data_IF_782017805702
#
_entry.id   IF_782017805702
#
_cell.length_a   1.000
_cell.length_b   1.000
_cell.length_c   1.000
_cell.angle_alpha   90.00
_cell.angle_beta   90.00
_cell.angle_gamma   90.00
#
_symmetry.space_group_name_H-M   'P 1'
#
loop_
_entity.id
_entity.type
_entity.pdbx_description
1 polymer ?
#
# COMPACT_ATOMS: atom_id res chain seq x y z
N UNK A 1 -1.68 -9.79 5.12
CA UNK A 1 -2.83 -10.05 4.80
C UNK A 1 -3.95 -9.50 6.29
N UNK A 2 -4.92 -8.60 6.03
CA UNK A 2 -6.15 -8.49 6.71
C UNK A 2 -7.28 -8.44 6.69
N UNK A 3 -7.76 -10.10 6.79
CA UNK A 3 -8.62 -10.75 6.84
C UNK A 3 -9.87 -10.80 7.47
N UNK A 4 -9.19 -10.03 9.03
CA UNK A 4 -10.16 -9.49 10.46
C UNK A 4 -10.86 -8.02 9.89
N UNK A 5 -10.59 -7.77 8.80
CA UNK A 5 -11.17 -6.29 8.96
C UNK A 5 -12.24 -6.38 7.42
N UNK A 6 -11.58 -7.49 6.39
CA UNK A 6 -12.70 -7.69 5.61
C UNK A 6 -14.36 -8.30 5.70
N UNK A 7 -15.09 -8.05 5.14
CA UNK A 7 -16.77 -7.94 4.88
C UNK A 7 -16.25 -9.80 4.79
N UNK A 8 -17.14 -10.94 5.83
CA UNK A 8 -16.58 -11.78 5.98
C UNK A 8 -17.07 -12.54 4.35
N UNK A 9 -16.31 -13.79 4.36
CA UNK A 9 -16.44 -14.38 3.05
C UNK A 9 -15.61 -13.97 2.04
N UNK A 10 -15.31 -12.21 1.96
CA UNK A 10 -14.12 -11.54 0.89
C UNK A 10 -12.72 -11.59 1.12
N UNK A 11 -11.81 -11.83 0.07
CA UNK A 11 -10.62 -12.11 -0.14
C UNK A 11 -10.39 -9.87 -0.27
N UNK A 12 -9.38 -9.19 0.67
CA UNK A 12 -9.21 -8.53 0.29
C UNK A 12 -8.08 -7.84 -0.80
N UNK A 13 -9.04 -7.03 -1.18
CA UNK A 13 -8.11 -6.32 -2.98
C UNK A 13 -6.61 -6.64 -3.06
N UNK A 14 -6.24 -6.12 -2.10
CA UNK A 14 -4.47 -6.59 -2.47
C UNK A 14 -4.03 -7.99 -2.28
N UNK A 15 -4.65 -8.82 -1.87
CA UNK A 15 -4.65 -10.43 -1.45
C UNK A 15 -4.94 -11.06 -2.76
N UNK A 16 -6.24 -10.74 -3.32
CA UNK A 16 -6.58 -10.74 -4.70
C UNK A 16 -5.17 -10.19 -6.20
N UNK A 17 -5.14 -9.26 -6.01
CA UNK A 17 -3.97 -8.63 -6.89
C UNK A 17 -2.30 -9.61 -6.93
N UNK A 18 -2.02 -9.54 -5.18
CA UNK A 18 -0.66 -10.52 -5.46
C UNK A 18 -1.25 -11.91 -5.96
N UNK A 19 -2.40 -13.09 -5.81
CA UNK A 19 -2.38 -13.98 -6.36
C UNK A 19 -2.83 -13.82 -8.01
N UNK A 20 -3.28 -12.79 -8.32
CA UNK A 20 -3.08 -12.47 -9.84
C UNK A 20 -1.95 -12.07 -10.73
N UNK A 21 -0.70 -11.99 -9.20
CA UNK A 21 0.54 -11.46 -10.19
C UNK A 21 0.40 -10.21 -10.57
N UNK A 22 -0.50 -9.54 -10.19
CA UNK A 22 -0.81 -7.97 -11.23
C UNK A 22 0.29 -6.64 -10.28
N UNK A 23 0.82 -7.37 -8.87
CA UNK A 23 1.68 -6.78 -7.78
C UNK A 23 2.83 -7.71 -7.53
N UNK A 24 4.00 -6.53 -7.71
CA UNK A 24 5.42 -7.56 -7.73
C UNK A 24 5.57 -7.71 -5.80
N UNK A 25 5.01 -6.99 -5.04
CA UNK A 25 5.50 -7.09 -3.94
C UNK A 25 4.20 -6.68 -2.77
N UNK A 26 3.95 -7.33 -2.16
CA UNK A 26 2.45 -7.10 -1.31
C UNK A 26 2.67 -6.02 -0.05
N UNK A 27 2.67 -4.72 -1.02
CA UNK A 27 3.32 -3.44 -0.30
C UNK A 27 2.48 -2.41 -1.50
N UNK A 28 1.99 -1.57 -0.38
CA UNK A 28 1.55 0.14 -0.77
C UNK A 28 2.20 1.07 -0.62
N UNK A 29 1.83 2.41 -1.33
CA UNK A 29 2.43 3.75 -0.51
C UNK A 29 1.33 4.36 -1.21
N UNK A 30 1.73 5.90 -0.57
CA UNK A 30 0.99 6.67 -0.52
C UNK A 30 1.50 8.25 -0.61
N UNK A 31 1.87 8.89 -1.83
CA UNK A 31 2.42 10.33 -1.74
C UNK A 31 1.44 11.42 -1.98
N UNK A 32 1.20 11.92 -0.87
CA UNK A 32 -0.24 12.96 -0.75
C UNK A 32 0.67 14.14 -1.13
N UNK A 33 0.14 14.53 -2.28
CA UNK A 33 0.46 16.53 -2.77
C UNK A 33 0.00 17.37 -1.95
N UNK A 34 0.09 18.44 -1.42
CA UNK A 34 -0.64 19.81 -1.45
C UNK A 34 -0.80 20.52 -2.55
N UNK A 35 -0.15 20.32 -3.68
CA UNK A 35 -0.25 20.85 -5.03
C UNK A 35 -1.63 19.89 -5.99
N UNK A 36 -2.16 20.97 -6.01
CA UNK A 36 -3.89 20.27 -6.91
C UNK A 36 -3.52 20.00 -8.33
N UNK A 37 -2.60 20.91 -8.50
CA UNK A 37 -2.28 20.25 -10.53
C UNK A 37 -1.32 19.10 -10.57
N UNK A 38 -0.46 18.39 -9.38
CA UNK A 38 0.20 17.15 -9.82
C UNK A 38 -0.55 16.08 -9.30
N UNK A 39 -1.82 16.12 -8.13
CA UNK A 39 -2.78 15.70 -7.28
C UNK A 39 -1.54 14.39 -6.38
N UNK A 40 -2.37 13.74 -5.59
CA UNK A 40 -2.19 12.57 -5.21
C UNK A 40 -1.55 11.45 -5.47
N UNK A 41 -0.84 10.04 -5.61
CA UNK A 41 -0.42 9.02 -5.76
C UNK A 41 -0.75 7.96 -5.07
N UNK A 42 -1.45 6.46 -5.58
CA UNK A 42 -1.39 5.53 -4.59
C UNK A 42 -0.71 4.37 -5.68
N UNK A 43 0.63 4.01 -5.02
CA UNK A 43 1.39 3.16 -5.61
C UNK A 43 1.17 1.75 -5.26
N UNK A 44 0.69 0.79 -5.94
CA UNK A 44 0.62 -0.72 -5.35
C UNK A 44 1.82 -1.80 -6.37
N UNK A 45 2.21 -2.72 -5.51
CA UNK A 45 3.36 -3.16 -5.60
C UNK A 45 4.62 -3.14 -5.65
N UNK A 46 4.97 -1.87 -4.55
CA UNK A 46 6.23 -1.44 -4.93
C UNK A 46 5.96 0.21 -4.53
N UNK A 47 7.12 0.84 -4.42
CA UNK A 47 7.50 2.01 -4.09
C UNK A 47 8.31 2.81 -5.09
N UNK A 48 7.83 3.37 -6.20
CA UNK A 48 8.54 4.82 -7.19
C UNK A 48 9.49 6.15 -6.24
N UNK A 49 10.41 5.86 -5.84
CA UNK A 49 11.62 6.69 -5.41
C UNK A 49 11.96 7.73 -6.40
N UNK A 50 11.29 7.81 -6.78
CA UNK A 50 10.92 9.57 -7.60
C UNK A 50 10.14 10.65 -6.49
N UNK A 51 9.10 9.87 -5.99
CA UNK A 51 8.24 10.83 -5.25
C UNK A 51 9.21 10.98 -3.44
N UNK A 52 10.17 10.24 -3.54
CA UNK A 52 10.67 10.87 -2.31
C UNK A 52 12.33 10.68 -2.12
N UNK A 53 12.83 11.80 -1.18
CA UNK A 53 14.22 11.42 -1.23
C UNK A 53 14.65 11.14 0.19
N UNK A 54 15.71 10.55 -0.05
CA UNK A 54 16.62 10.06 1.68
C UNK A 54 16.24 8.41 1.03
N UNK A 55 16.30 7.91 2.50
CA UNK A 55 16.05 6.41 3.17
C UNK A 55 15.15 6.61 3.11
N UNK A 56 13.66 5.79 3.02
CA UNK A 56 13.00 5.18 3.86
C UNK A 56 13.45 4.37 4.91
N UNK A 57 12.22 4.50 5.75
CA UNK A 57 12.40 4.42 7.82
C UNK A 57 10.84 2.85 7.56
N UNK A 58 11.49 2.21 8.00
CA UNK A 58 10.68 0.96 8.00
C UNK A 58 10.56 1.20 10.00
N UNK A 59 9.12 1.46 10.20
CA UNK A 59 8.56 0.90 11.59
C UNK A 59 7.76 -0.11 11.63
N UNK A 60 7.91 -1.01 12.46
CA UNK A 60 7.13 -2.09 12.46
C UNK A 60 5.88 -2.13 13.38
N UNK A 61 4.67 -2.18 12.47
CA UNK A 61 3.81 -2.19 13.01
C UNK A 61 2.99 -3.16 14.35
N UNK A 62 2.82 -2.39 15.45
CA UNK A 62 2.88 -2.71 16.97
C UNK A 62 1.46 -3.57 17.21
N UNK A 63 -0.09 -2.94 16.53
CA UNK A 63 -0.73 -3.64 16.05
C UNK A 63 -1.51 -4.15 15.37
N UNK A 64 -1.90 -5.63 14.42
CA UNK A 64 -2.24 -6.23 13.49
C UNK A 64 -3.78 -5.62 12.83
N UNK A 65 -4.59 -4.72 13.49
CA UNK A 65 -5.60 -4.40 13.33
C UNK A 65 -5.87 -2.91 12.60
N UNK A 66 -4.93 -2.37 12.74
CA UNK A 66 -4.54 -0.62 11.99
C UNK A 66 -3.36 0.14 11.74
N UNK A 67 -3.04 0.47 10.93
CA UNK A 67 -2.13 1.16 10.30
C UNK A 67 -2.53 2.96 10.89
#
# INVERSE_FOLDING_TARGET
SYPSLAVPGTIPIFDKLKQQGAISEPIFAFYLSTNKENGSVLMLGGVDHSYHKGKLNWIPVSQTKSW
#
